data_IF_634736037190
#
_entry.id   IF_634736037190
#
_cell.length_a   1.000
_cell.length_b   1.000
_cell.length_c   1.000
_cell.angle_alpha   90.00
_cell.angle_beta   90.00
_cell.angle_gamma   90.00
#
_symmetry.space_group_name_H-M   'P 1'
#
loop_
_entity.id
_entity.type
_entity.pdbx_description
1 polymer ?
#
# COMPACT_ATOMS: atom_id res chain seq x y z
N UNK A 1 -20.03 -57.00 32.03
CA UNK A 1 -20.15 -56.69 30.49
C UNK A 1 -20.23 -55.92 29.97
N UNK A 2 -19.13 -55.10 28.70
CA UNK A 2 -18.58 -54.29 28.99
C UNK A 2 -19.53 -53.39 28.05
N UNK A 3 -19.82 -52.06 27.35
CA UNK A 3 -20.23 -51.90 26.38
C UNK A 3 -19.51 -50.43 26.41
N UNK A 4 -18.95 -50.55 24.90
CA UNK A 4 -18.16 -49.58 24.42
C UNK A 4 -18.17 -48.42 23.45
N UNK A 5 -17.99 -47.16 24.30
CA UNK A 5 -18.66 -46.12 23.52
C UNK A 5 -16.86 -45.76 22.63
N UNK A 6 -17.66 -45.86 20.99
CA UNK A 6 -16.43 -45.05 20.13
C UNK A 6 -17.13 -43.99 20.15
N UNK A 7 -16.22 -43.45 20.63
CA UNK A 7 -15.35 -41.65 20.44
C UNK A 7 -15.25 -41.65 19.12
N UNK A 8 -15.77 -41.97 17.53
CA UNK A 8 -15.03 -40.65 16.43
C UNK A 8 -14.31 -39.45 16.51
N UNK A 9 -13.42 -39.27 16.61
CA UNK A 9 -12.61 -38.11 16.61
C UNK A 9 -12.21 -37.51 14.74
N UNK A 10 -13.29 -36.74 15.08
CA UNK A 10 -13.19 -35.82 13.83
C UNK A 10 -12.02 -35.10 13.69
N UNK A 11 -10.73 -35.65 13.11
CA UNK A 11 -10.10 -34.58 12.50
C UNK A 11 -10.60 -33.52 11.78
N UNK A 12 -10.31 -32.23 11.73
CA UNK A 12 -10.74 -31.52 11.60
C UNK A 12 -9.12 -30.78 10.81
N UNK A 13 -8.76 -31.88 9.28
CA UNK A 13 -7.56 -31.12 8.31
C UNK A 13 -8.01 -29.27 8.29
N UNK A 14 -7.43 -29.11 9.03
CA UNK A 14 -7.69 -27.22 8.42
C UNK A 14 -6.87 -26.92 7.13
N UNK A 15 -7.27 -26.65 6.14
CA UNK A 15 -6.88 -26.24 5.03
C UNK A 15 -5.33 -25.74 4.77
N UNK A 16 -3.87 -26.50 4.17
CA UNK A 16 -3.03 -25.72 4.28
C UNK A 16 -2.80 -24.20 3.72
N UNK A 17 -3.21 -23.65 3.07
CA UNK A 17 -3.09 -22.63 2.67
C UNK A 17 -3.43 -20.97 3.52
N UNK A 18 -3.49 -21.13 4.81
CA UNK A 18 -3.27 -20.29 6.04
C UNK A 18 -1.86 -20.24 6.30
N UNK A 19 -0.67 -21.29 5.67
CA UNK A 19 0.15 -21.23 6.25
C UNK A 19 1.32 -20.85 5.49
N UNK A 20 1.11 -20.45 3.83
CA UNK A 20 1.70 -19.98 2.97
C UNK A 20 2.10 -18.52 3.25
N UNK A 21 1.06 -17.80 3.31
CA UNK A 21 0.89 -16.64 3.41
C UNK A 21 1.60 -16.06 4.77
N UNK A 22 2.13 -16.68 5.64
CA UNK A 22 2.20 -16.49 7.08
C UNK A 22 4.00 -16.17 6.78
N UNK A 23 4.77 -16.66 5.83
CA UNK A 23 5.96 -16.82 5.15
C UNK A 23 6.45 -15.29 4.79
N UNK A 24 5.90 -14.49 3.70
CA UNK A 24 5.64 -13.31 3.17
C UNK A 24 5.36 -12.22 4.01
N UNK A 25 6.39 -11.50 4.34
CA UNK A 25 6.22 -10.38 5.25
C UNK A 25 6.64 -8.87 4.92
N UNK A 26 6.01 -7.82 4.81
CA UNK A 26 6.49 -6.72 4.81
C UNK A 26 6.77 -6.23 6.48
N UNK A 27 7.78 -5.00 6.60
CA UNK A 27 7.61 -4.44 7.53
C UNK A 27 7.43 -2.62 7.58
N UNK A 28 6.53 -2.71 8.37
CA UNK A 28 5.97 -0.85 8.51
C UNK A 28 6.86 -0.31 8.98
N UNK A 29 7.47 -0.23 9.56
CA UNK A 29 8.90 0.21 10.66
C UNK A 29 9.89 0.60 9.36
N UNK A 30 9.91 -0.43 8.46
CA UNK A 30 11.67 -0.32 7.78
C UNK A 30 11.13 1.00 6.55
N UNK A 31 9.39 0.54 5.83
CA UNK A 31 9.23 1.11 4.88
C UNK A 31 9.15 2.70 5.76
N UNK A 32 8.67 3.45 6.80
CA UNK A 32 8.56 4.27 7.32
C UNK A 32 10.11 4.73 7.42
N UNK A 33 10.66 4.33 8.41
CA UNK A 33 12.14 4.35 8.55
C UNK A 33 12.76 5.08 6.92
N UNK A 34 12.77 4.54 5.73
CA UNK A 34 13.35 4.76 4.75
C UNK A 34 12.90 5.93 4.25
N UNK A 35 11.36 6.19 4.11
CA UNK A 35 10.37 7.49 4.13
C UNK A 35 10.95 8.50 4.83
N UNK A 36 11.01 8.51 6.12
CA UNK A 36 12.10 9.52 6.82
C UNK A 36 12.86 9.91 6.60
N UNK A 37 13.67 8.78 6.48
CA UNK A 37 15.48 9.79 5.97
C UNK A 37 15.24 10.06 4.60
N UNK A 38 14.92 9.16 4.02
CA UNK A 38 14.36 10.13 2.12
C UNK A 38 14.03 11.39 2.51
N UNK A 39 12.89 12.08 3.17
CA UNK A 39 12.43 13.25 3.43
C UNK A 39 13.29 14.18 4.42
N UNK A 40 13.98 13.78 5.10
CA UNK A 40 15.21 14.26 6.06
C UNK A 40 16.30 15.31 4.80
N UNK A 41 16.63 14.03 4.18
CA UNK A 41 17.36 14.30 2.72
C UNK A 41 16.93 15.29 1.99
N UNK A 42 15.66 15.19 1.65
CA UNK A 42 14.79 16.00 0.40
C UNK A 42 15.30 17.69 1.28
N UNK A 43 14.89 17.90 2.43
CA UNK A 43 15.39 19.16 2.82
C UNK A 43 16.96 19.62 3.17
N UNK A 44 17.73 18.78 2.88
CA UNK A 44 19.27 18.73 2.81
C UNK A 44 19.64 19.28 1.04
N UNK A 45 19.17 18.12 0.24
CA UNK A 45 19.71 18.06 -0.99
C UNK A 45 19.32 18.97 -2.16
N UNK A 46 17.48 18.82 -1.71
CA UNK A 46 16.42 19.72 -2.62
C UNK A 46 15.70 18.35 -3.39
N UNK A 47 16.49 17.18 -3.45
CA UNK A 47 16.27 15.98 -4.45
C UNK A 47 15.33 15.02 -3.38
N UNK A 48 14.12 14.92 -4.23
CA UNK A 48 13.47 13.99 -3.16
C UNK A 48 13.56 12.38 -4.02
N UNK A 49 14.14 11.86 -2.80
CA UNK A 49 14.01 10.11 -3.38
C UNK A 49 13.35 8.88 -3.03
N UNK A 50 11.98 9.68 -2.25
CA UNK A 50 11.11 8.98 -1.25
C UNK A 50 10.89 7.98 -2.33
N UNK A 51 10.93 7.97 -3.86
CA UNK A 51 10.31 6.63 -4.60
C UNK A 51 11.36 5.40 -4.66
N UNK A 52 12.82 5.83 -4.08
CA UNK A 52 13.57 4.51 -3.89
C UNK A 52 13.39 3.57 -2.41
N UNK A 53 12.31 4.09 -1.88
CA UNK A 53 11.84 2.98 -0.45
C UNK A 53 10.73 1.92 -0.99
N UNK A 54 10.41 2.27 -2.32
CA UNK A 54 9.02 1.66 -3.36
C UNK A 54 10.43 -0.03 -3.67
N UNK A 55 9.57 -1.02 -3.08
CA UNK A 55 10.05 -2.21 -3.02
C UNK A 55 11.44 -2.91 -2.02
N UNK A 56 11.42 -2.12 -1.39
CA UNK A 56 12.52 -2.11 -0.25
C UNK A 56 12.38 -3.70 0.47
N UNK A 57 11.05 -3.69 1.14
CA UNK A 57 10.81 -5.03 1.66
C UNK A 57 9.90 -6.10 1.09
N UNK A 58 10.04 -5.52 -0.31
CA UNK A 58 9.19 -6.51 -1.11
C UNK A 58 11.17 -7.52 -1.81
N UNK A 59 12.38 -6.85 -1.69
CA UNK A 59 13.36 -7.55 -2.31
C UNK A 59 13.88 -7.98 -0.68
N UNK A 60 13.39 -7.85 0.14
CA UNK A 60 13.93 -8.07 1.89
C UNK A 60 13.81 -9.55 1.76
N UNK A 61 12.50 -9.54 1.41
CA UNK A 61 11.12 -10.77 1.91
C UNK A 61 11.61 -11.76 1.01
N UNK A 62 11.84 -11.22 -0.29
CA UNK A 62 12.82 -12.22 -1.25
C UNK A 62 14.13 -12.93 -0.93
N UNK A 63 14.63 -11.83 0.11
CA UNK A 63 16.36 -12.40 0.46
C UNK A 63 16.04 -13.55 1.27
N UNK A 64 15.16 -13.26 2.72
CA UNK A 64 14.63 -14.50 3.50
C UNK A 64 13.65 -15.49 3.18
N UNK A 65 13.01 -15.37 2.23
CA UNK A 65 11.85 -16.22 2.30
C UNK A 65 12.11 -17.56 1.69
N UNK A 66 12.09 -18.76 1.63
CA UNK A 66 12.64 -20.13 0.60
C UNK A 66 11.56 -20.23 -0.29
N UNK A 67 11.42 -20.27 -1.46
CA UNK A 67 10.04 -20.46 -2.73
C UNK A 67 10.88 -21.11 -3.71
N UNK A 68 10.63 -22.08 -4.31
CA UNK A 68 11.00 -22.91 -5.30
C UNK A 68 10.52 -21.68 -6.99
N UNK A 69 9.29 -21.40 -6.77
CA UNK A 69 8.84 -20.74 -7.49
C UNK A 69 8.89 -18.97 -7.71
N UNK A 70 9.93 -19.05 -8.08
CA UNK A 70 10.32 -17.16 -8.00
C UNK A 70 9.67 -16.29 -8.48
N UNK A 71 8.35 -16.45 -9.09
CA UNK A 71 7.20 -15.88 -9.79
C UNK A 71 6.37 -15.45 -8.60
N UNK A 72 5.54 -17.11 -7.57
CA UNK A 72 5.17 -17.13 -6.86
C UNK A 72 5.30 -16.31 -5.20
N UNK A 73 7.13 -16.46 -5.33
CA UNK A 73 7.40 -15.60 -4.38
C UNK A 73 7.46 -14.07 -4.33
N UNK A 74 7.87 -13.44 -5.44
CA UNK A 74 7.90 -12.19 -6.09
C UNK A 74 6.76 -11.44 -6.49
N UNK A 75 5.58 -12.52 -6.09
CA UNK A 75 4.10 -12.02 -6.46
C UNK A 75 3.38 -11.65 -4.83
N UNK A 76 3.65 -12.55 -3.72
CA UNK A 76 3.74 -12.37 -2.22
C UNK A 76 4.60 -11.87 -1.35
N UNK A 77 5.56 -11.34 -1.88
CA UNK A 77 6.85 -10.15 -1.33
C UNK A 77 6.13 -8.88 -2.18
N UNK A 78 6.02 -8.98 -3.05
CA UNK A 78 5.09 -7.41 -3.61
C UNK A 78 3.91 -7.24 -2.97
N UNK A 79 2.95 -7.96 -2.85
CA UNK A 79 1.69 -7.93 -2.11
C UNK A 79 1.54 -7.32 -0.56
N UNK A 80 2.84 -8.60 -0.02
CA UNK A 80 2.73 -8.07 1.63
C UNK A 80 3.04 -6.63 1.68
N UNK A 81 3.81 -6.40 1.14
CA UNK A 81 4.57 -4.81 0.64
C UNK A 81 3.38 -3.86 0.36
N UNK A 82 2.55 -3.75 -0.53
CA UNK A 82 1.38 -3.33 -1.06
C UNK A 82 0.21 -3.10 0.04
N UNK A 83 0.20 -4.20 1.16
CA UNK A 83 -1.08 -4.17 1.97
C UNK A 83 -0.52 -3.12 3.18
N UNK A 84 1.46 -2.81 3.35
CA UNK A 84 2.04 -2.50 4.42
C UNK A 84 1.58 -0.51 3.61
N UNK A 85 1.71 -0.56 2.69
CA UNK A 85 1.87 0.71 1.73
C UNK A 85 0.39 1.20 1.60
N UNK A 86 -0.35 0.53 1.37
CA UNK A 86 -1.97 0.44 1.51
C UNK A 86 -2.42 1.78 2.55
N UNK A 87 -2.06 0.50 3.72
CA UNK A 87 -2.01 1.02 5.25
C UNK A 87 -1.91 2.64 5.62
N UNK A 88 -0.57 2.81 5.35
CA UNK A 88 0.31 4.41 5.07
C UNK A 88 -0.69 5.00 4.26
N UNK A 89 -1.36 4.62 2.97
CA UNK A 89 -2.16 5.40 2.51
C UNK A 89 -3.37 6.12 2.62
N UNK A 90 -3.67 5.49 3.44
CA UNK A 90 -4.58 5.46 4.20
C UNK A 90 -5.45 6.61 5.52
N UNK A 91 -4.06 6.03 6.34
CA UNK A 91 -3.56 7.23 7.38
C UNK A 91 -2.84 8.21 6.59
N UNK A 92 -2.50 8.42 5.64
CA UNK A 92 -2.21 10.05 5.45
C UNK A 92 -3.29 10.56 4.80
N UNK A 93 -4.25 10.02 3.89
CA UNK A 93 -5.30 10.41 3.21
C UNK A 93 -6.64 10.56 4.46
N UNK A 94 -6.82 10.09 5.47
CA UNK A 94 -7.14 10.26 6.85
C UNK A 94 -6.82 11.63 7.34
N UNK A 95 -5.37 11.82 7.61
CA UNK A 95 -4.73 13.16 8.13
C UNK A 95 -5.12 14.30 7.28
N UNK A 96 -5.25 14.05 5.82
CA UNK A 96 -5.40 14.91 4.53
C UNK A 96 -6.88 15.26 5.31
N UNK A 97 -8.01 15.17 5.43
CA UNK A 97 -9.19 14.73 5.29
C UNK A 97 -9.43 15.78 6.67
N UNK A 98 -8.96 15.45 7.83
CA UNK A 98 -8.59 16.28 8.94
C UNK A 98 -7.96 17.30 8.99
N UNK A 99 -6.98 17.66 8.43
CA UNK A 99 -6.48 19.10 8.05
C UNK A 99 -6.96 19.92 6.86
N UNK A 100 -7.62 19.09 6.19
CA UNK A 100 -8.56 20.28 5.39
C UNK A 100 -9.97 20.70 5.82
N UNK A 101 -10.32 19.61 6.48
CA UNK A 101 -11.67 19.44 7.33
C UNK A 101 -11.58 21.20 8.32
N UNK A 102 -10.31 21.47 8.62
CA UNK A 102 -10.49 22.57 9.97
C UNK A 102 -10.35 23.84 8.85
N UNK A 103 -9.20 23.75 7.43
CA UNK A 103 -9.08 24.30 6.87
C UNK A 103 -10.77 25.17 5.82
N UNK A 104 -11.37 24.37 5.41
CA UNK A 104 -12.41 24.52 4.92
C UNK A 104 -13.20 25.10 5.78
N UNK A 105 -13.63 24.74 6.96
CA UNK A 105 -14.69 25.40 7.97
C UNK A 105 -13.67 27.16 7.88
N UNK A 106 -12.19 27.50 8.01
CA UNK A 106 -11.92 28.42 8.38
C UNK A 106 -11.80 29.68 7.25
N UNK A 107 -11.82 29.02 6.12
CA UNK A 107 -12.14 29.29 4.91
C UNK A 107 -13.57 30.16 4.91
N UNK A 108 -14.64 28.93 4.97
CA UNK A 108 -16.12 29.38 5.25
C UNK A 108 -16.65 30.38 6.03
N UNK A 109 -15.52 31.00 7.09
CA UNK A 109 -15.73 32.01 8.07
C UNK A 109 -15.66 33.42 7.24
N UNK A 110 -14.49 33.29 6.24
CA UNK A 110 -13.82 34.30 5.60
C UNK A 110 -15.05 35.17 4.51
N UNK A 111 -15.43 36.83 4.99
CA UNK A 111 -15.92 37.79 3.74
C UNK A 111 -15.10 37.76 3.27
N UNK A 112 -14.72 37.32 2.12
CA UNK A 112 -13.56 38.02 1.11
C UNK A 112 -14.48 38.20 0.31
N UNK A 113 -15.58 38.09 -0.50
CA UNK A 113 -16.39 38.41 -1.62
C UNK A 113 -16.20 37.60 -2.60
N UNK A 114 -15.40 36.26 -2.47
CA UNK A 114 -15.36 35.44 -3.85
C UNK A 114 -15.87 34.35 -3.01
N UNK A 115 -16.11 33.24 -4.09
CA UNK A 115 -17.24 31.82 -3.74
C UNK A 115 -15.64 31.26 -3.48
N UNK A 116 -16.26 30.20 -2.11
CA UNK A 116 -15.15 29.42 -1.48
C UNK A 116 -15.43 28.15 -2.24
N UNK A 117 -14.56 27.19 -2.84
CA UNK A 117 -14.88 25.96 -3.21
C UNK A 117 -13.92 24.89 -1.88
N UNK A 118 -14.73 24.44 -1.27
CA UNK A 118 -14.09 23.60 -0.41
C UNK A 118 -13.40 22.40 -0.84
N UNK A 119 -11.97 21.89 -0.15
CA UNK A 119 -11.12 21.07 -0.19
C UNK A 119 -11.20 19.75 0.36
N UNK A 120 -12.21 19.48 0.77
CA UNK A 120 -12.55 17.67 1.51
C UNK A 120 -13.28 17.28 0.19
N UNK A 121 -14.13 18.15 -0.25
CA UNK A 121 -15.14 16.66 -0.90
C UNK A 121 -14.26 16.47 -2.55
N UNK A 122 -13.15 17.74 -2.68
CA UNK A 122 -12.77 17.53 -3.98
C UNK A 122 -11.77 16.26 -4.39
N UNK A 123 -11.32 16.60 -2.68
CA UNK A 123 -9.93 15.27 -2.03
C UNK A 123 -10.55 13.71 -2.30
N UNK A 124 -11.64 13.86 -1.69
CA UNK A 124 -12.58 12.26 -1.39
C UNK A 124 -12.93 11.80 -3.33
N UNK A 125 -13.35 12.78 -4.09
CA UNK A 125 -13.58 12.59 -5.28
C UNK A 125 -12.19 11.72 -6.28
N UNK A 126 -11.43 13.29 -5.70
CA UNK A 126 -10.14 12.40 -6.55
C UNK A 126 -9.09 10.87 -5.56
N UNK A 127 -9.87 10.96 -4.59
CA UNK A 127 -9.09 9.49 -4.09
C UNK A 127 -9.97 8.40 -4.38
N UNK A 128 -11.32 8.81 -4.27
CA UNK A 128 -12.41 7.46 -5.22
C UNK A 128 -12.06 7.43 -6.82
N UNK A 129 -11.37 8.25 -7.32
CA UNK A 129 -11.61 7.88 -8.99
C UNK A 129 -10.33 7.43 -8.85
N UNK A 130 -8.93 7.46 -8.31
CA UNK A 130 -7.97 6.92 -8.07
C UNK A 130 -7.47 5.47 -7.56
N UNK A 131 -8.87 5.24 -6.58
CA UNK A 131 -9.25 3.84 -6.32
C UNK A 131 -9.72 2.93 -7.59
N UNK A 132 -10.87 3.95 -8.72
CA UNK A 132 -11.34 2.58 -9.48
C UNK A 132 -10.32 3.02 -10.69
N UNK A 133 -8.37 3.00 -10.85
CA UNK A 133 -8.00 2.74 -12.02
C UNK A 133 -7.35 1.18 -12.13
N UNK A 134 -7.86 1.29 -13.41
CA UNK A 134 -7.13 -0.30 -13.86
C UNK A 134 -5.98 -0.70 -14.29
N UNK A 135 -5.03 0.05 -14.19
CA UNK A 135 -3.75 0.10 -15.42
C UNK A 135 -2.89 -1.00 -14.47
N UNK A 136 -3.16 -1.71 -13.35
CA UNK A 136 -2.59 -3.12 -13.35
C UNK A 136 -2.68 -4.45 -14.09
N UNK A 137 -3.95 -3.94 -15.15
CA UNK A 137 -4.32 -5.18 -16.03
C UNK A 137 -3.63 -5.08 -17.27
N UNK A 138 -2.95 -3.88 -17.58
CA UNK A 138 -1.84 -4.05 -18.66
C UNK A 138 -0.92 -4.58 -18.27
N UNK A 139 -0.30 -3.97 -16.98
CA UNK A 139 0.86 -5.43 -16.22
C UNK A 139 0.71 -6.50 -16.45
N UNK A 140 0.04 -7.07 -16.19
CA UNK A 140 -0.73 -8.48 -16.21
C UNK A 140 -0.32 -9.11 -17.64
N UNK A 141 -0.76 -8.73 -18.66
CA UNK A 141 -0.82 -8.76 -20.37
C UNK A 141 0.66 -8.60 -20.62
N UNK A 142 1.13 -7.21 -20.69
CA UNK A 142 2.28 -6.98 -21.07
C UNK A 142 3.57 -8.10 -21.43
N UNK A 143 3.60 -8.87 -20.47
CA UNK A 143 4.54 -10.09 -20.40
C UNK A 143 4.37 -11.34 -21.42
N UNK A 144 2.76 -11.19 -21.76
CA UNK A 144 2.06 -12.25 -23.07
C UNK A 144 1.73 -13.56 -22.19
N UNK A 145 2.86 -14.65 -22.86
CA UNK A 145 2.46 -16.16 -22.05
C UNK A 145 3.95 -16.38 -20.90
N UNK A 146 4.82 -15.36 -20.28
CA UNK A 146 5.49 -15.81 -20.07
C UNK A 146 5.77 -15.70 -18.22
N UNK A 147 5.92 -16.58 -17.42
CA UNK A 147 6.03 -16.54 -15.98
C UNK A 147 5.90 -15.03 -15.44
N UNK A 148 6.30 -13.66 -15.78
CA UNK A 148 6.24 -12.46 -15.29
C UNK A 148 4.76 -12.13 -15.20
N UNK A 149 4.00 -12.92 -16.01
CA UNK A 149 2.60 -12.22 -15.79
C UNK A 149 1.60 -12.66 -14.51
N UNK A 150 2.56 -13.38 -13.64
CA UNK A 150 1.93 -13.57 -12.87
C UNK A 150 2.17 -12.62 -11.07
N UNK A 151 3.48 -12.04 -11.63
CA UNK A 151 4.03 -11.35 -10.52
C UNK A 151 3.46 -9.63 -10.79
N UNK A 152 3.85 -9.37 -12.00
CA UNK A 152 4.12 -7.89 -12.64
C UNK A 152 2.36 -7.36 -12.24
N UNK A 153 1.49 -7.73 -12.17
CA UNK A 153 0.41 -7.16 -11.31
C UNK A 153 0.34 -6.62 -10.17
N UNK A 154 1.06 -7.60 -9.17
CA UNK A 154 1.44 -7.26 -7.81
C UNK A 154 2.36 -6.37 -7.39
N UNK A 155 3.51 -6.12 -8.49
CA UNK A 155 4.32 -5.39 -8.39
C UNK A 155 3.97 -3.86 -8.60
N UNK A 156 2.47 -3.65 -9.80
CA UNK A 156 2.47 -2.76 -10.26
C UNK A 156 0.89 -1.96 -9.37
N UNK A 157 0.67 -3.22 -8.51
CA UNK A 157 -0.27 -2.60 -7.24
C UNK A 157 0.33 -1.81 -5.85
N UNK A 158 1.63 -2.51 -5.99
CA UNK A 158 2.27 -1.85 -5.10
C UNK A 158 2.85 -0.42 -5.55
N UNK A 159 3.45 -0.43 -6.80
CA UNK A 159 3.87 0.70 -7.19
C UNK A 159 3.04 2.16 -7.11
N UNK A 160 1.77 1.68 -7.09
CA UNK A 160 0.33 2.45 -7.35
C UNK A 160 -0.13 3.17 -5.96
N UNK A 161 0.18 2.14 -5.11
CA UNK A 161 -0.31 2.24 -3.80
C UNK A 161 0.92 3.34 -3.15
N UNK A 162 1.83 2.68 -3.61
CA UNK A 162 3.51 3.66 -2.53
C UNK A 162 3.32 4.95 -3.21
N UNK A 163 3.04 5.29 -4.33
CA UNK A 163 2.96 6.39 -5.15
C UNK A 163 1.96 7.32 -4.36
N UNK A 164 0.78 6.71 -4.02
CA UNK A 164 -0.38 7.51 -3.78
C UNK A 164 -0.30 7.70 -2.58
N UNK A 165 0.26 6.88 -1.31
CA UNK A 165 0.82 7.36 -0.13
C UNK A 165 1.82 8.65 -0.21
N UNK A 166 3.30 8.34 -1.25
CA UNK A 166 4.14 9.56 -0.85
C UNK A 166 3.58 10.45 -1.17
N UNK A 167 2.71 10.70 -2.27
CA UNK A 167 1.82 12.07 -2.74
C UNK A 167 1.24 12.74 -1.55
N UNK A 168 0.40 11.92 -1.01
CA UNK A 168 -0.76 12.09 0.46
C UNK A 168 0.65 12.67 1.42
N UNK A 169 1.84 12.13 1.83
CA UNK A 169 2.20 12.88 2.81
C UNK A 169 2.91 14.12 2.31
N UNK A 170 3.47 14.22 0.92
CA UNK A 170 3.99 15.58 0.74
C UNK A 170 2.91 16.36 0.22
N UNK A 171 2.00 16.45 0.43
CA UNK A 171 0.55 17.37 0.77
C UNK A 171 0.93 17.43 2.25
N UNK A 172 0.95 16.39 3.19
CA UNK A 172 0.69 16.70 4.48
C UNK A 172 2.06 17.39 5.03
N UNK A 173 2.94 17.69 4.10
CA UNK A 173 4.07 18.55 4.36
C UNK A 173 4.17 20.08 3.61
N UNK A 174 3.05 20.16 2.62
CA UNK A 174 2.68 21.96 2.55
C UNK A 174 3.36 22.11 0.86
N UNK A 175 3.61 21.07 0.04
CA UNK A 175 3.91 20.90 -0.70
C UNK A 175 3.36 20.24 -1.80
N UNK A 176 2.26 21.70 -2.48
CA UNK A 176 1.13 21.49 -3.33
C UNK A 176 2.30 21.05 -4.79
N UNK A 177 1.83 20.43 -5.93
CA UNK A 177 2.27 20.14 -7.19
C UNK A 177 3.21 20.55 -7.56
#
# INVERSE_FOLDING_TARGET
MRWLWVAAGVLLALPATAREAQDYKASEKSIVSCIEAAEASLSQTGTDITRQCIGIETRNCMSSTEDTYQAHKRMFCASAEAEVWFKLMQDAFAALIARYTKHDAEESQRQTGVEYEPVVPALKQAHEAWEQGKDCEFARIQPGMGTDRIDAPARCGRDQVAARALTYRRWLRGQPY
#
